data_IF_740047792585
#
_entry.id   IF_740047792585
#
_cell.length_a   1.000
_cell.length_b   1.000
_cell.length_c   1.000
_cell.angle_alpha   90.00
_cell.angle_beta   90.00
_cell.angle_gamma   90.00
#
_symmetry.space_group_name_H-M   'P 1'
#
loop_
_entity.id
_entity.type
_entity.pdbx_description
1 polymer ?
#
# COMPACT_ATOMS: atom_id res chain seq x y z
N UNK A 1 -21.55 -27.08 13.44
CA UNK A 1 -21.63 -26.60 12.55
C UNK A 1 -22.64 -25.51 11.84
N UNK A 2 -24.07 -26.34 12.50
CA UNK A 2 -25.35 -25.65 12.43
C UNK A 2 -25.87 -24.41 13.10
N UNK A 3 -24.85 -24.52 14.12
CA UNK A 3 -25.00 -22.71 15.00
C UNK A 3 -24.56 -21.69 14.15
N UNK A 4 -23.51 -21.42 13.29
CA UNK A 4 -22.64 -20.41 12.79
C UNK A 4 -23.86 -19.93 11.25
N UNK A 5 -24.49 -20.93 11.39
CA UNK A 5 -25.49 -20.88 9.71
C UNK A 5 -26.84 -20.02 10.17
N UNK A 6 -27.41 -20.11 11.91
CA UNK A 6 -28.36 -19.70 12.21
C UNK A 6 -28.26 -18.04 12.56
N UNK A 7 -27.06 -18.12 13.16
CA UNK A 7 -26.81 -16.74 13.60
C UNK A 7 -27.09 -15.66 12.11
N UNK A 8 -25.83 -16.02 11.05
CA UNK A 8 -25.75 -15.35 9.92
C UNK A 8 -26.86 -14.96 9.16
N UNK A 9 -27.88 -16.19 9.22
CA UNK A 9 -29.59 -15.74 8.55
C UNK A 9 -30.21 -14.62 9.77
N UNK A 10 -29.87 -14.79 10.78
CA UNK A 10 -31.00 -14.01 11.90
C UNK A 10 -30.28 -12.47 11.54
N UNK A 11 -29.07 -12.44 11.17
CA UNK A 11 -28.20 -11.10 11.33
C UNK A 11 -28.60 -10.80 9.68
N UNK A 12 -28.84 -11.20 8.64
CA UNK A 12 -29.65 -10.78 7.56
C UNK A 12 -30.90 -10.02 7.23
N UNK A 13 -31.61 -11.48 7.98
CA UNK A 13 -33.04 -10.81 8.55
C UNK A 13 -33.20 -9.37 9.24
N UNK A 14 -32.46 -9.39 10.04
CA UNK A 14 -32.27 -8.13 10.90
C UNK A 14 -31.91 -6.89 10.22
N UNK A 15 -31.17 -6.81 9.09
CA UNK A 15 -30.51 -6.20 8.07
C UNK A 15 -31.87 -5.80 7.24
N UNK A 16 -32.64 -6.51 6.55
CA UNK A 16 -33.74 -6.85 5.64
C UNK A 16 -34.80 -5.89 6.03
N UNK A 17 -35.13 -6.29 7.41
CA UNK A 17 -36.27 -5.66 8.04
C UNK A 17 -36.10 -4.27 8.65
N UNK A 18 -35.08 -3.73 8.63
CA UNK A 18 -34.49 -2.17 8.65
C UNK A 18 -33.74 -1.49 7.79
N UNK A 19 -34.39 -1.76 6.26
CA UNK A 19 -33.76 -1.17 5.12
C UNK A 19 -35.62 -0.91 4.86
N UNK A 20 -35.57 0.18 4.62
CA UNK A 20 -37.67 0.58 3.99
C UNK A 20 -37.45 0.12 2.64
N UNK A 21 -38.48 0.59 1.94
CA UNK A 21 -39.12 -0.87 0.82
C UNK A 21 -38.63 0.09 -0.49
N UNK A 22 -37.79 0.10 -0.66
CA UNK A 22 -37.12 1.63 -2.26
C UNK A 22 -36.51 0.72 -3.26
N UNK A 23 -37.32 -0.19 -3.66
CA UNK A 23 -37.05 -1.17 -4.58
C UNK A 23 -36.56 -2.68 -4.24
N UNK A 24 -38.02 -3.47 -5.04
CA UNK A 24 -38.02 -4.91 -5.25
C UNK A 24 -37.23 -5.27 -5.59
N UNK A 25 -35.98 -5.02 -6.39
CA UNK A 25 -34.74 -5.76 -6.59
C UNK A 25 -33.81 -5.72 -5.54
N UNK A 26 -33.80 -4.69 -4.38
CA UNK A 26 -32.77 -4.88 -3.36
C UNK A 26 -33.32 -6.13 -2.52
N UNK A 27 -34.52 -6.13 -2.25
CA UNK A 27 -35.03 -7.32 -1.52
C UNK A 27 -35.08 -8.45 -2.33
N UNK A 28 -35.09 -8.72 -3.26
CA UNK A 28 -34.92 -9.94 -4.00
C UNK A 28 -33.56 -10.31 -3.98
N UNK A 29 -32.55 -9.29 -4.11
CA UNK A 29 -30.92 -9.58 -3.93
C UNK A 29 -30.81 -10.43 -2.38
N UNK A 30 -31.08 -9.43 -1.52
CA UNK A 30 -30.77 -10.15 0.11
C UNK A 30 -31.67 -11.15 0.21
N UNK A 31 -32.70 -11.66 -0.10
CA UNK A 31 -33.39 -13.02 -0.53
C UNK A 31 -32.60 -14.17 -0.64
N UNK A 32 -32.01 -13.38 -2.11
CA UNK A 32 -31.12 -14.72 -2.45
C UNK A 32 -29.66 -15.07 -1.43
N UNK A 33 -28.96 -13.96 -0.90
CA UNK A 33 -27.98 -14.13 -0.33
C UNK A 33 -28.43 -14.92 1.34
N UNK A 34 -29.31 -15.22 1.83
CA UNK A 34 -30.02 -15.54 2.45
C UNK A 34 -29.89 -17.73 2.18
N UNK A 35 -30.31 -17.86 1.50
CA UNK A 35 -30.10 -18.70 0.60
C UNK A 35 -28.86 -19.64 0.01
N UNK A 36 -27.92 -18.41 0.05
CA UNK A 36 -26.92 -18.82 -0.43
C UNK A 36 -25.58 -19.62 0.12
N UNK A 37 -24.76 -20.72 -0.12
CA UNK A 37 -24.03 -21.28 0.63
C UNK A 37 -22.95 -20.58 0.38
N UNK A 38 -21.54 -19.82 1.53
CA UNK A 38 -20.85 -19.40 1.60
C UNK A 38 -19.76 -18.99 0.46
N UNK A 39 -20.23 -20.23 -0.25
CA UNK A 39 -19.03 -19.95 -2.08
C UNK A 39 -19.81 -19.04 -2.86
N UNK A 40 -21.30 -18.95 -2.72
CA UNK A 40 -22.11 -18.37 -3.78
C UNK A 40 -22.09 -17.15 -3.18
N UNK A 41 -22.07 -16.86 -2.00
CA UNK A 41 -22.01 -15.57 -1.18
C UNK A 41 -20.72 -14.96 -1.59
N UNK A 42 -19.61 -15.51 -1.64
CA UNK A 42 -18.61 -14.93 -1.70
C UNK A 42 -18.19 -14.49 -3.21
N UNK A 43 -18.85 -15.86 -4.14
CA UNK A 43 -18.68 -15.36 -5.37
C UNK A 43 -19.61 -14.31 -5.91
N UNK A 44 -20.54 -13.78 -5.79
CA UNK A 44 -21.82 -12.78 -5.54
C UNK A 44 -21.05 -11.29 -5.13
N UNK A 45 -20.37 -11.55 -3.99
CA UNK A 45 -19.57 -9.98 -3.76
C UNK A 45 -18.34 -10.15 -4.63
N UNK A 46 -17.76 -11.25 -5.00
CA UNK A 46 -16.61 -11.25 -6.36
C UNK A 46 -17.27 -10.38 -7.55
N UNK A 47 -18.33 -10.45 -7.93
CA UNK A 47 -18.61 -10.26 -9.29
C UNK A 47 -19.66 -8.81 -9.02
N UNK A 48 -20.34 -8.77 -7.80
CA UNK A 48 -20.88 -7.65 -7.88
C UNK A 48 -19.78 -5.95 -7.37
N UNK A 49 -19.24 -6.67 -6.73
CA UNK A 49 -17.94 -5.81 -6.47
C UNK A 49 -16.80 -5.52 -7.51
N UNK A 50 -16.58 -6.06 -8.60
CA UNK A 50 -15.74 -6.54 -9.10
C UNK A 50 -13.99 -6.70 -8.76
N UNK A 51 -14.16 -7.90 -7.44
CA UNK A 51 -13.38 -8.71 -6.61
C UNK A 51 -13.06 -9.77 -7.52
N UNK A 52 -12.36 -9.21 -8.90
CA UNK A 52 -11.45 -11.02 -9.33
C UNK A 52 -9.98 -11.16 -8.46
N UNK A 53 -10.11 -12.36 -8.16
CA UNK A 53 -9.16 -12.60 -7.59
C UNK A 53 -8.12 -12.35 -7.97
N UNK A 54 -7.39 -11.26 -8.48
CA UNK A 54 -5.97 -11.16 -8.56
C UNK A 54 -5.22 -10.96 -7.28
N UNK A 55 -4.28 -11.84 -7.02
CA UNK A 55 -3.35 -12.05 -6.22
C UNK A 55 -3.41 -11.11 -5.29
N UNK A 56 -4.86 -10.71 -4.19
CA UNK A 56 -5.12 -9.57 -3.52
C UNK A 56 -4.55 -9.34 -1.95
N UNK A 57 -3.53 -9.38 -1.90
CA UNK A 57 -2.82 -9.07 -1.31
C UNK A 57 -2.40 -7.39 -0.75
N UNK A 58 -3.29 -7.01 -1.81
CA UNK A 58 -2.86 -5.43 -1.50
C UNK A 58 -4.26 -5.06 -1.59
N UNK A 59 -5.39 -3.79 -2.06
CA UNK A 59 -6.29 -3.24 -1.81
C UNK A 59 -5.66 -1.45 -1.87
N UNK A 60 -6.20 -0.92 -2.82
CA UNK A 60 -5.77 0.56 -2.68
C UNK A 60 -7.15 1.19 -2.11
N UNK A 61 -6.83 2.36 -1.11
CA UNK A 61 -7.48 2.87 -0.25
C UNK A 61 -8.31 4.53 -0.49
N UNK A 62 -7.00 4.92 -1.89
CA UNK A 62 -7.25 6.61 -2.36
C UNK A 62 -7.71 6.00 -3.70
N UNK A 63 -8.48 6.58 -4.53
CA UNK A 63 -9.16 5.95 -5.51
C UNK A 63 -8.74 7.34 -6.50
N UNK A 64 -8.85 8.54 -5.86
CA UNK A 64 -9.34 9.87 -6.12
C UNK A 64 -8.43 10.77 -5.63
N UNK A 65 -7.74 10.50 -4.42
CA UNK A 65 -6.74 11.33 -3.65
C UNK A 65 -5.54 11.51 -4.62
N UNK A 66 -5.23 12.58 -5.44
CA UNK A 66 -3.91 12.83 -6.11
C UNK A 66 -2.87 12.98 -5.04
N UNK A 67 -1.84 12.42 -4.46
CA UNK A 67 -0.62 12.99 -3.61
C UNK A 67 0.37 13.40 -4.83
N UNK A 68 0.04 14.57 -4.93
CA UNK A 68 0.71 15.72 -6.00
C UNK A 68 2.08 16.26 -4.44
N UNK A 69 3.37 15.31 -5.55
CA UNK A 69 4.83 16.35 -4.74
C UNK A 69 4.69 17.48 -5.33
N UNK A 70 4.97 18.34 -4.84
CA UNK A 70 5.37 19.67 -5.57
C UNK A 70 6.68 19.55 -5.40
N UNK A 71 7.64 19.96 -6.28
CA UNK A 71 8.64 19.68 -6.39
C UNK A 71 9.59 20.66 -5.66
N UNK A 72 10.65 20.60 -4.51
CA UNK A 72 11.45 21.60 -4.07
C UNK A 72 12.95 21.30 -4.64
N UNK A 73 13.57 22.44 -4.81
CA UNK A 73 14.95 22.14 -5.51
C UNK A 73 15.78 21.37 -4.32
N UNK A 74 16.63 20.89 -4.69
CA UNK A 74 17.83 20.29 -3.67
C UNK A 74 17.67 18.40 -4.14
N UNK A 75 18.97 18.31 -3.36
CA UNK A 75 19.32 16.83 -3.05
C UNK A 75 19.35 16.68 -1.69
N UNK A 76 17.70 15.86 -1.46
CA UNK A 76 17.31 15.58 -0.17
C UNK A 76 17.40 14.09 -0.14
N UNK A 77 18.85 13.19 0.63
CA UNK A 77 18.87 12.00 0.51
C UNK A 77 17.93 11.98 1.80
N UNK A 78 17.43 10.81 2.03
CA UNK A 78 17.06 10.19 3.63
C UNK A 78 18.27 10.12 4.36
N UNK A 79 19.30 10.07 4.13
CA UNK A 79 20.11 9.90 5.21
C UNK A 79 20.92 11.59 5.41
N UNK A 80 20.05 12.49 4.76
CA UNK A 80 20.70 13.93 5.12
C UNK A 80 19.18 14.66 5.89
N UNK A 81 18.44 13.62 5.93
CA UNK A 81 16.64 13.91 6.45
C UNK A 81 16.85 14.13 7.60
N UNK A 82 17.33 14.53 8.58
CA UNK A 82 17.56 14.68 10.23
C UNK A 82 16.37 15.23 10.29
N UNK A 83 15.63 16.40 10.46
CA UNK A 83 14.37 17.66 10.15
C UNK A 83 13.10 16.31 10.39
N UNK A 84 13.13 15.41 8.98
CA UNK A 84 12.15 14.93 8.97
C UNK A 84 11.56 13.49 9.77
N UNK A 85 12.53 12.71 9.59
CA UNK A 85 12.83 11.46 10.54
C UNK A 85 13.20 11.85 11.81
N UNK A 86 13.16 12.86 12.52
CA UNK A 86 13.92 12.91 13.60
C UNK A 86 13.57 12.31 14.79
N UNK A 87 13.43 10.77 14.78
CA UNK A 87 13.37 9.71 15.16
C UNK A 87 14.72 8.79 15.16
N UNK A 88 15.07 8.61 13.76
CA UNK A 88 16.25 8.57 13.51
C UNK A 88 16.12 7.58 12.02
N UNK A 89 17.40 7.25 11.32
CA UNK A 89 17.51 6.92 10.06
C UNK A 89 17.87 5.67 9.67
N UNK A 90 18.11 4.41 9.40
CA UNK A 90 18.68 3.52 8.84
C UNK A 90 20.07 3.79 8.64
N UNK A 91 21.27 3.52 9.43
CA UNK A 91 22.39 4.06 8.62
C UNK A 91 22.63 3.07 7.22
N UNK A 92 21.98 2.08 7.05
CA UNK A 92 21.67 1.25 5.67
C UNK A 92 22.19 2.24 4.90
N UNK A 93 20.91 3.22 5.08
CA UNK A 93 20.44 4.28 3.62
C UNK A 93 21.74 5.28 3.35
N UNK A 94 22.56 5.13 3.84
CA UNK A 94 24.42 5.61 3.43
C UNK A 94 24.98 5.36 2.28
N UNK A 95 24.42 3.95 2.32
CA UNK A 95 25.34 3.37 1.19
C UNK A 95 23.70 3.10 0.47
N UNK A 96 23.04 3.75 -0.48
CA UNK A 96 22.36 3.98 -1.27
C UNK A 96 22.71 5.28 -2.13
N UNK A 97 23.42 4.85 -3.33
CA UNK A 97 24.09 5.52 -4.18
C UNK A 97 23.18 5.89 -5.30
N UNK A 98 21.93 6.51 -5.24
CA UNK A 98 21.02 7.72 -5.79
C UNK A 98 21.69 9.22 -6.19
N UNK A 99 22.75 9.14 -6.68
CA UNK A 99 23.78 9.86 -7.07
C UNK A 99 24.06 10.53 -8.21
N UNK A 100 22.69 10.51 -9.38
CA UNK A 100 22.71 11.37 -10.65
C UNK A 100 21.70 12.56 -10.34
N UNK A 101 21.75 13.76 -9.49
CA UNK A 101 22.39 14.76 -10.62
C UNK A 101 21.19 15.82 -11.86
N UNK A 102 20.29 14.46 -12.45
CA UNK A 102 19.45 14.84 -13.94
C UNK A 102 18.20 15.20 -13.34
N UNK A 103 17.88 16.87 -13.53
CA UNK A 103 16.59 17.67 -13.11
C UNK A 103 15.82 17.12 -13.32
N UNK A 104 14.99 16.28 -12.86
CA UNK A 104 14.07 15.23 -13.63
C UNK A 104 12.54 16.43 -12.88
N UNK A 105 12.44 17.44 -13.64
CA UNK A 105 11.06 17.83 -13.49
C UNK A 105 9.93 17.38 -13.68
N UNK A 106 9.27 16.40 -13.05
CA UNK A 106 8.22 15.14 -12.68
C UNK A 106 7.37 15.50 -12.18
N UNK A 107 6.54 16.31 -11.61
CA UNK A 107 5.07 15.85 -11.17
C UNK A 107 4.34 14.83 -10.70
N UNK A 108 4.94 13.96 -9.71
CA UNK A 108 4.57 12.97 -9.32
C UNK A 108 3.41 12.75 -8.45
N UNK A 109 2.40 11.84 -8.98
CA UNK A 109 1.22 11.81 -8.57
C UNK A 109 1.50 10.28 -7.61
N UNK A 110 1.91 9.79 -6.67
CA UNK A 110 1.51 8.61 -5.62
C UNK A 110 0.57 8.36 -5.55
N UNK A 111 0.24 7.55 -5.63
CA UNK A 111 -1.26 6.42 -4.94
C UNK A 111 -0.47 5.35 -3.72
N UNK A 112 -2.04 5.30 -2.79
CA UNK A 112 -1.79 3.91 -1.74
C UNK A 112 -2.57 3.31 -2.06
N UNK A 113 -2.03 1.82 -1.62
CA UNK A 113 -2.65 0.94 -1.11
C UNK A 113 -2.30 0.14 -0.01
N UNK A 114 -3.43 -0.76 1.06
CA UNK A 114 -3.49 -1.30 2.05
C UNK A 114 -2.85 -2.52 1.50
N UNK A 115 -2.17 -2.72 2.80
CA UNK A 115 -2.15 -4.40 2.77
C UNK A 115 -3.20 -4.79 3.58
N UNK A 116 -4.04 -6.01 2.66
CA UNK A 116 -5.09 -6.69 3.37
C UNK A 116 -4.55 -8.15 3.53
N UNK A 117 -3.72 -8.43 3.56
CA UNK A 117 -3.12 -10.09 3.51
C UNK A 117 -1.72 -10.13 4.14
N UNK A 118 -1.08 -11.00 4.99
CA UNK A 118 0.21 -11.14 5.54
C UNK A 118 0.99 -11.14 3.72
N UNK A 119 2.24 -10.84 3.66
CA UNK A 119 3.06 -10.95 2.74
C UNK A 119 4.28 -10.32 2.58
N UNK A 120 5.34 -10.99 2.49
CA UNK A 120 6.59 -10.68 2.23
C UNK A 120 6.69 -9.60 0.96
N UNK A 121 7.80 -8.67 1.07
CA UNK A 121 7.70 -7.13 0.41
C UNK A 121 8.24 -7.98 -1.18
N UNK A 122 8.37 -8.84 -1.59
CA UNK A 122 8.81 -9.00 -3.18
C UNK A 122 7.46 -9.41 -3.52
N UNK A 123 6.78 -10.42 -2.85
CA UNK A 123 5.06 -10.65 -3.22
C UNK A 123 4.16 -9.14 -3.30
N UNK A 124 4.15 -8.47 -2.21
CA UNK A 124 3.49 -7.09 -2.03
C UNK A 124 3.75 -6.24 -3.47
N UNK A 125 4.65 -6.31 -3.86
CA UNK A 125 5.26 -5.49 -4.91
C UNK A 125 5.44 -6.14 -6.43
N UNK A 126 5.29 -7.30 -6.48
CA UNK A 126 5.13 -8.27 -7.73
C UNK A 126 3.71 -8.55 -7.78
N UNK A 127 2.19 -8.22 -6.95
CA UNK A 127 1.51 -8.03 -7.33
C UNK A 127 0.57 -6.76 -7.81
N UNK A 128 1.96 -6.15 -7.49
CA UNK A 128 1.28 -4.50 -8.66
C UNK A 128 1.68 -4.49 -10.09
N UNK A 129 0.64 -3.55 -10.07
CA UNK A 129 0.53 -3.30 -11.99
C UNK A 129 1.90 -2.97 -12.20
N UNK A 130 2.61 -2.89 -13.36
CA UNK A 130 3.54 -2.11 -13.82
C UNK A 130 4.96 -3.16 -13.95
N UNK A 131 5.94 -3.13 -14.49
CA UNK A 131 7.14 -3.77 -14.03
C UNK A 131 8.05 -3.25 -13.04
N UNK A 132 9.28 -3.85 -12.23
CA UNK A 132 9.94 -2.92 -11.45
C UNK A 132 10.06 -1.69 -11.40
N UNK A 133 10.83 -1.22 -12.77
CA UNK A 133 11.08 -0.18 -13.30
C UNK A 133 10.05 0.68 -13.07
N UNK A 134 9.15 0.61 -12.87
CA UNK A 134 7.62 1.44 -12.49
C UNK A 134 6.69 1.70 -11.26
N UNK A 135 7.43 1.12 -10.21
CA UNK A 135 7.22 0.68 -8.85
C UNK A 135 7.74 1.85 -8.01
N UNK A 136 9.68 1.62 -8.11
CA UNK A 136 10.24 2.63 -7.19
C UNK A 136 10.08 4.10 -7.29
N UNK A 137 10.56 5.03 -6.15
CA UNK A 137 10.84 6.12 -5.85
C UNK A 137 11.70 6.76 -5.72
N UNK A 138 12.36 7.92 -6.04
CA UNK A 138 13.40 8.70 -5.57
C UNK A 138 13.25 8.71 -4.00
N UNK A 139 14.15 9.24 -3.53
CA UNK A 139 14.56 9.52 -1.92
C UNK A 139 13.78 10.57 -1.67
N UNK A 140 14.44 11.39 -2.35
CA UNK A 140 13.98 12.74 -2.26
C UNK A 140 12.21 12.96 -2.46
N UNK A 141 11.41 12.36 -3.53
CA UNK A 141 10.33 12.14 -3.36
C UNK A 141 9.37 11.09 -1.92
N UNK A 142 9.95 10.10 -1.30
CA UNK A 142 9.99 9.64 -0.39
C UNK A 142 10.08 10.88 0.79
N UNK A 143 11.00 11.60 1.40
CA UNK A 143 11.43 12.57 1.88
C UNK A 143 10.19 13.69 2.28
N UNK A 144 10.13 14.18 0.91
CA UNK A 144 9.15 15.57 0.30
C UNK A 144 7.33 14.51 0.49
N UNK A 145 7.64 13.44 0.38
CA UNK A 145 6.42 12.71 0.86
C UNK A 145 5.43 12.62 2.41
N UNK A 146 7.12 12.20 2.81
CA UNK A 146 6.57 12.10 4.48
C UNK A 146 6.86 13.77 5.38
N UNK A 147 6.99 14.71 4.23
CA UNK A 147 7.09 15.98 4.68
C UNK A 147 5.47 16.97 4.56
N UNK A 148 5.44 17.01 3.04
CA UNK A 148 3.53 17.28 2.95
C UNK A 148 2.80 16.42 3.50
N UNK A 149 2.53 15.18 3.96
CA UNK A 149 1.76 14.16 4.22
C UNK A 149 2.00 13.91 5.49
N UNK A 150 2.04 14.77 6.68
CA UNK A 150 2.06 14.20 7.51
C UNK A 150 1.34 13.72 9.10
N UNK A 151 -0.20 13.32 8.18
CA UNK A 151 -1.52 12.63 8.70
C UNK A 151 -1.53 11.60 8.44
N UNK A 152 -1.21 11.17 7.32
CA UNK A 152 -0.71 9.80 6.71
C UNK A 152 -0.19 9.01 7.93
N UNK A 153 0.58 9.15 8.59
CA UNK A 153 1.29 8.59 9.98
C UNK A 153 0.51 8.65 11.31
N UNK A 154 -0.04 7.11 11.47
CA UNK A 154 -0.78 6.96 12.50
C UNK A 154 0.23 6.81 13.73
N UNK A 155 -0.23 7.26 15.01
CA UNK A 155 0.47 6.76 15.87
C UNK A 155 0.49 5.25 16.55
N UNK A 156 -0.28 4.05 16.00
CA UNK A 156 -0.16 2.83 16.53
C UNK A 156 0.22 2.03 14.95
N UNK A 157 1.46 2.48 14.87
CA UNK A 157 2.39 1.55 13.92
C UNK A 157 1.98 1.05 12.55
N UNK A 158 1.34 2.05 11.94
CA UNK A 158 0.85 2.01 10.38
C UNK A 158 2.09 2.57 10.31
N UNK A 159 3.18 1.69 8.81
CA UNK A 159 4.12 2.31 8.61
C UNK A 159 3.61 2.38 7.14
N UNK A 160 4.12 3.63 6.54
CA UNK A 160 4.12 3.82 5.06
C UNK A 160 5.41 3.15 4.15
N UNK A 161 5.44 2.21 3.59
CA UNK A 161 6.32 1.38 2.97
C UNK A 161 6.52 1.82 1.08
N UNK A 162 7.72 2.16 0.84
CA UNK A 162 7.90 2.70 -0.28
C UNK A 162 8.97 1.27 -0.83
N UNK A 163 9.44 1.41 -2.09
CA UNK A 163 10.19 0.63 -3.11
C UNK A 163 10.89 1.84 -3.45
N UNK A 164 12.29 1.89 -2.99
CA UNK A 164 13.51 2.84 -3.66
C UNK A 164 14.66 2.11 -4.21
N UNK A 165 15.43 2.70 -5.09
CA UNK A 165 16.24 2.40 -6.14
C UNK A 165 17.85 2.40 -4.88
N UNK A 166 18.58 1.60 -5.21
CA UNK A 166 20.21 1.52 -4.56
C UNK A 166 21.04 2.17 -4.81
N UNK A 167 21.20 2.14 -6.56
CA UNK A 167 21.90 2.95 -7.45
C UNK A 167 21.17 3.28 -8.36
N UNK A 168 21.09 4.88 -9.19
CA UNK A 168 20.92 5.01 -10.14
C UNK A 168 20.91 5.04 -11.39
N UNK A 169 22.59 4.68 -11.61
CA UNK A 169 22.54 4.34 -13.03
C UNK A 169 22.45 3.00 -13.16
N UNK A 170 22.23 2.41 -12.43
CA UNK A 170 22.21 0.22 -12.71
C UNK A 170 20.60 0.46 -13.25
N UNK A 171 20.75 -0.33 -14.63
CA UNK A 171 19.15 -0.90 -14.42
C UNK A 171 18.96 -1.99 -14.02
N UNK A 172 17.78 -2.39 -13.66
CA UNK A 172 16.81 -2.60 -12.89
C UNK A 172 16.82 -3.59 -13.41
N UNK A 173 17.25 -5.18 -13.06
CA UNK A 173 16.94 -6.97 -13.51
C UNK A 173 15.43 -7.07 -13.11
N UNK A 174 14.77 -7.15 -14.01
CA UNK A 174 13.12 -7.63 -13.61
C UNK A 174 13.31 -8.99 -13.12
N UNK A 175 14.25 -10.30 -13.28
CA UNK A 175 14.15 -11.66 -12.67
C UNK A 175 14.80 -11.05 -11.09
N UNK A 176 16.09 -10.49 -11.29
CA UNK A 176 16.32 -10.12 -9.86
C UNK A 176 16.35 -8.68 -9.23
N UNK A 177 14.61 -8.50 -8.75
CA UNK A 177 15.05 -7.29 -8.41
C UNK A 177 15.87 -6.38 -7.26
N UNK A 178 15.58 -7.53 -6.36
CA UNK A 178 16.90 -7.40 -5.15
C UNK A 178 17.66 -6.54 -5.38
N UNK A 179 18.41 -6.48 -6.49
CA UNK A 179 19.86 -6.07 -6.73
C UNK A 179 20.20 -5.10 -6.59
N UNK A 180 18.97 -4.66 -7.19
CA UNK A 180 18.60 -2.75 -7.81
C UNK A 180 17.72 -2.42 -6.81
N UNK A 181 16.77 -3.23 -6.10
CA UNK A 181 15.54 -2.27 -5.68
C UNK A 181 15.54 -3.00 -3.80
N UNK A 182 15.33 -1.99 -3.07
CA UNK A 182 15.47 -1.95 -1.03
C UNK A 182 14.22 -1.18 -1.07
N UNK A 183 13.70 -1.91 0.15
CA UNK A 183 12.43 -0.80 0.94
C UNK A 183 12.61 0.49 1.70
N UNK A 184 11.94 1.33 2.06
CA UNK A 184 12.21 2.28 2.70
C UNK A 184 10.79 1.69 3.70
N UNK A 185 10.64 1.74 4.79
CA UNK A 185 9.51 1.78 5.94
C UNK A 185 9.67 3.30 6.60
N UNK A 186 8.59 3.82 6.43
CA UNK A 186 8.48 4.89 7.39
C UNK A 186 7.68 4.82 8.41
N UNK A 187 7.50 4.98 10.05
CA UNK A 187 6.92 4.81 10.59
C UNK A 187 6.61 6.04 11.94
N UNK A 188 6.03 6.55 12.67
CA UNK A 188 6.05 7.27 13.61
C UNK A 188 6.70 6.36 15.25
N UNK A 189 7.77 6.44 15.69
CA UNK A 189 8.42 5.86 16.78
C UNK A 189 9.06 7.21 17.62
N UNK A 190 8.71 7.20 19.00
CA UNK A 190 9.39 8.38 20.05
C UNK A 190 8.63 9.42 19.70
N UNK A 191 7.62 10.03 19.30
CA UNK A 191 7.37 11.16 19.22
C UNK A 191 7.74 11.47 17.68
N UNK A 192 8.45 10.86 16.70
CA UNK A 192 9.47 11.27 15.17
C UNK A 192 8.67 10.29 14.16
N UNK A 193 9.26 10.44 13.23
CA UNK A 193 9.43 9.25 12.04
C UNK A 193 10.64 8.77 11.91
N UNK A 194 10.30 7.61 11.96
CA UNK A 194 11.65 6.80 11.49
C UNK A 194 11.73 6.12 9.93
N UNK A 195 12.87 6.14 9.67
CA UNK A 195 13.08 5.46 8.06
C UNK A 195 13.77 4.23 8.45
N UNK A 196 13.65 3.23 8.23
CA UNK A 196 13.91 2.10 8.53
C UNK A 196 14.27 0.99 7.34
N UNK A 197 15.49 0.81 6.73
CA UNK A 197 15.90 -0.08 5.73
C UNK A 197 15.99 -1.83 5.87
N UNK A 198 15.20 -2.30 4.76
CA UNK A 198 14.96 -3.58 4.41
C UNK A 198 15.43 -3.90 3.15
N UNK A 199 16.37 -5.14 2.65
CA UNK A 199 16.26 -5.82 2.17
C UNK A 199 14.69 -6.36 1.35
N UNK A 200 14.63 -6.10 -0.51
CA UNK A 200 13.42 -6.38 -1.59
C UNK A 200 13.31 -7.36 -1.06
N UNK A 201 14.19 -8.55 -1.09
CA UNK A 201 14.15 -10.14 -1.04
C UNK A 201 14.05 -10.74 0.90
N UNK A 202 14.07 -9.46 1.70
CA UNK A 202 13.95 -9.97 2.91
C UNK A 202 12.29 -11.06 3.14
N UNK A 203 12.75 -12.31 3.55
CA UNK A 203 11.62 -13.54 3.98
C UNK A 203 10.52 -13.10 5.16
N UNK A 204 10.90 -12.13 5.97
CA UNK A 204 10.12 -11.70 6.88
C UNK A 204 8.68 -11.33 6.41
N UNK A 205 7.74 -12.15 6.98
CA UNK A 205 6.43 -11.79 6.87
C UNK A 205 5.77 -10.58 7.50
N UNK A 206 5.04 -9.53 6.83
CA UNK A 206 4.45 -8.57 7.27
C UNK A 206 2.88 -8.83 7.56
N UNK A 207 2.40 -8.82 8.63
CA UNK A 207 1.03 -9.24 8.79
C UNK A 207 0.02 -8.10 8.86
N UNK A 208 -0.82 -8.38 8.76
CA UNK A 208 -1.81 -7.42 7.77
C UNK A 208 -2.61 -6.63 9.11
N UNK A 209 -2.51 -6.81 10.09
CA UNK A 209 -2.77 -6.44 11.69
C UNK A 209 -2.02 -5.06 11.70
N UNK A 210 -1.33 -4.95 11.24
CA UNK A 210 -0.82 -3.16 11.23
C UNK A 210 -0.73 -2.38 10.49
N UNK A 211 -2.14 -2.61 9.35
CA UNK A 211 -2.26 -1.68 8.31
C UNK A 211 -1.08 -0.89 7.55
N UNK A 212 -0.29 -1.74 7.19
CA UNK A 212 0.53 -1.21 6.42
C UNK A 212 0.25 -0.35 4.97
N UNK A 213 0.92 0.59 4.50
CA UNK A 213 0.53 0.89 3.12
C UNK A 213 1.32 0.97 2.48
N UNK A 214 1.42 0.88 1.17
CA UNK A 214 2.07 1.21 0.24
C UNK A 214 1.73 1.56 -0.63
N UNK A 215 2.92 2.92 -0.85
CA UNK A 215 3.57 3.96 -1.63
C UNK A 215 3.70 3.72 -3.01
N UNK A 216 3.18 3.97 -4.15
CA UNK A 216 3.63 3.51 -5.81
C UNK A 216 3.22 4.99 -6.56
N UNK A 217 4.81 4.85 -7.46
CA UNK A 217 4.12 6.27 -8.39
C UNK A 217 2.63 5.52 -9.10
N UNK A 218 2.09 6.76 -9.27
CA UNK A 218 0.80 6.41 -10.31
C UNK A 218 0.98 6.55 -11.59
N UNK A 219 0.98 5.29 -12.63
CA UNK A 219 1.40 4.77 -13.58
C UNK A 219 0.77 5.54 -14.87
N UNK A 220 0.66 7.08 -15.76
CA UNK A 220 0.27 7.68 -16.76
C UNK A 220 0.04 6.66 -17.71
N UNK A 221 -1.32 6.14 -18.13
CA UNK A 221 -1.25 5.27 -19.29
C UNK A 221 -1.86 6.12 -20.63
#
# INVERSE_FOLDING_TARGET
>A
METINQSRVAVIKKIVAKVQPEGSLFFKALEKLVDCSDEELDNFLRQSFNLTPKNGLTRQIFTEQNFLLTHRQGRRLISCANQVFKAGIDPAFTECRIEKNEFFFLESSMRLQEMISNGIFMNLFSCQSGSWNQKWVYQYQLVDFCETFPELFRQNSCGLIFLIKKDGDKTIDENNPGDNLVVARVMVRAGGLCALYYPLDNQRLWSEDNYYWLVLPRLIF
#
